data_IF_657216956432
#
_entry.id   IF_657216956432
#
_cell.length_a   1.000
_cell.length_b   1.000
_cell.length_c   1.000
_cell.angle_alpha   90.00
_cell.angle_beta   90.00
_cell.angle_gamma   90.00
#
_symmetry.space_group_name_H-M   'P 1'
#
loop_
_entity.id
_entity.type
_entity.pdbx_description
1 polymer ?
#
# COMPACT_ATOMS: atom_id res chain seq x y z
N UNK A 1 13.74 -3.95 14.42
CA UNK A 1 12.39 -3.65 13.81
C UNK A 1 12.58 -4.57 12.24
N UNK A 2 13.85 -3.62 11.33
CA UNK A 2 13.76 -4.73 9.92
C UNK A 2 13.70 -5.94 9.83
N UNK A 3 13.81 -6.91 10.72
CA UNK A 3 13.56 -8.37 10.66
C UNK A 3 12.33 -8.55 10.50
N UNK A 4 11.31 -8.27 11.72
CA UNK A 4 10.05 -8.61 11.54
C UNK A 4 9.07 -8.02 10.77
N UNK A 5 9.42 -6.73 9.93
CA UNK A 5 8.50 -6.36 8.69
C UNK A 5 8.69 -7.13 8.02
N UNK A 6 9.81 -7.81 7.06
CA UNK A 6 10.31 -8.96 5.88
C UNK A 6 9.54 -10.43 6.50
N UNK A 7 8.66 -10.84 7.06
CA UNK A 7 8.49 -12.42 7.54
C UNK A 7 7.17 -12.14 7.13
N UNK A 8 7.00 -13.25 5.69
CA UNK A 8 5.43 -13.33 5.66
C UNK A 8 5.18 -12.34 3.80
N UNK A 9 6.01 -12.19 3.79
CA UNK A 9 5.80 -11.14 2.34
C UNK A 9 4.91 -10.42 2.23
N UNK A 10 4.42 -9.36 3.60
CA UNK A 10 3.21 -8.49 3.29
C UNK A 10 3.59 -7.41 4.74
N UNK A 11 5.18 -6.85 4.13
CA UNK A 11 5.91 -5.61 4.59
C UNK A 11 4.87 -4.65 5.51
N UNK A 12 3.85 -4.16 4.81
CA UNK A 12 3.30 -3.12 5.85
C UNK A 12 2.17 -2.91 6.49
N UNK A 13 1.68 -4.02 6.26
CA UNK A 13 1.13 -4.86 7.66
C UNK A 13 1.50 -4.94 8.89
N UNK A 14 3.03 -6.12 8.07
CA UNK A 14 3.73 -6.32 9.61
C UNK A 14 3.97 -5.10 10.24
N UNK A 15 4.79 -4.28 9.40
CA UNK A 15 5.00 -2.83 10.08
C UNK A 15 4.49 -2.07 10.71
N UNK A 16 2.68 -1.82 10.36
CA UNK A 16 1.67 -0.61 11.23
C UNK A 16 1.57 -2.12 12.14
N UNK A 17 1.40 -3.40 12.57
CA UNK A 17 1.08 -4.02 13.10
C UNK A 17 2.30 -4.10 14.63
N UNK A 18 3.73 -4.20 14.39
CA UNK A 18 4.41 -3.64 15.30
C UNK A 18 4.82 -2.38 15.82
N UNK A 19 4.74 -1.25 14.50
CA UNK A 19 4.64 -0.15 15.34
C UNK A 19 3.81 0.01 16.44
N UNK A 20 2.29 -0.45 16.23
CA UNK A 20 1.26 0.25 16.85
C UNK A 20 1.70 -0.34 18.54
N UNK A 21 2.40 -1.82 18.26
CA UNK A 21 2.80 -2.53 19.85
C UNK A 21 4.23 -1.83 20.08
N UNK A 22 5.10 -1.43 19.64
CA UNK A 22 6.23 -0.70 19.90
C UNK A 22 5.77 0.73 20.58
N UNK A 23 4.80 1.44 19.97
CA UNK A 23 4.07 2.74 20.30
C UNK A 23 3.66 3.02 21.25
N UNK A 24 2.75 1.66 21.76
CA UNK A 24 2.01 1.65 23.13
C UNK A 24 3.23 1.47 24.30
N UNK A 25 4.09 0.40 23.88
CA UNK A 25 5.48 0.02 25.14
C UNK A 25 6.30 1.42 25.33
N UNK A 26 6.34 2.50 24.60
CA UNK A 26 7.61 3.00 24.87
C UNK A 26 7.16 4.48 24.82
N UNK A 27 5.44 4.58 24.65
CA UNK A 27 5.23 5.71 24.34
C UNK A 27 5.64 6.74 23.09
N UNK A 28 4.94 8.12 22.82
CA UNK A 28 5.31 8.46 21.14
C UNK A 28 6.51 9.05 21.48
N UNK A 29 6.81 10.02 22.63
CA UNK A 29 8.00 10.50 22.53
C UNK A 29 9.06 9.81 22.38
N UNK A 30 9.32 8.66 22.93
CA UNK A 30 10.21 7.68 22.19
C UNK A 30 10.59 7.05 21.47
N UNK A 31 9.67 7.51 20.09
CA UNK A 31 9.91 6.68 19.00
C UNK A 31 10.92 7.67 18.38
N UNK A 32 11.67 6.96 16.99
CA UNK A 32 12.67 7.60 16.37
C UNK A 32 12.08 9.06 15.34
N UNK A 33 12.29 10.20 15.62
CA UNK A 33 12.02 11.08 15.09
C UNK A 33 12.14 10.78 13.46
N UNK A 34 12.72 10.50 12.80
CA UNK A 34 12.26 10.09 11.67
C UNK A 34 11.44 9.41 11.45
N UNK A 35 10.62 8.27 11.92
CA UNK A 35 9.07 8.07 12.17
C UNK A 35 8.11 8.57 12.52
N UNK A 36 8.42 9.22 13.85
CA UNK A 36 7.39 10.29 13.86
C UNK A 36 6.92 11.52 13.26
N UNK A 37 8.28 12.06 12.99
CA UNK A 37 8.13 13.09 12.13
C UNK A 37 8.07 13.00 10.63
N UNK A 38 8.05 12.07 9.90
CA UNK A 38 8.48 11.23 8.53
C UNK A 38 6.81 10.95 8.09
N UNK A 39 6.36 10.96 8.86
CA UNK A 39 4.60 10.37 8.46
C UNK A 39 3.80 11.54 7.67
N UNK A 40 3.31 11.37 6.55
CA UNK A 40 2.71 11.99 5.71
C UNK A 40 0.92 12.22 6.69
N UNK A 41 0.48 13.28 6.98
CA UNK A 41 -0.67 13.41 7.52
C UNK A 41 -0.65 13.39 9.34
N UNK A 42 0.65 13.83 9.59
CA UNK A 42 0.98 13.26 11.01
C UNK A 42 -0.10 13.90 11.87
N UNK A 43 -0.34 15.64 11.84
CA UNK A 43 -1.48 15.60 12.40
C UNK A 43 -2.62 15.44 11.87
N UNK A 44 -3.40 15.13 11.54
CA UNK A 44 -4.83 14.09 11.29
C UNK A 44 -4.32 12.46 12.03
N UNK A 45 -3.53 11.96 12.49
CA UNK A 45 -3.35 10.66 13.00
C UNK A 45 -3.57 11.00 14.34
N UNK A 46 -2.16 12.18 14.74
CA UNK A 46 -2.58 12.47 16.06
C UNK A 46 -4.38 12.94 16.69
N UNK A 47 -4.88 13.82 15.63
CA UNK A 47 -6.02 14.06 15.99
C UNK A 47 -6.76 13.00 15.93
N UNK A 48 -6.97 11.90 15.61
CA UNK A 48 -8.08 11.08 15.44
C UNK A 48 -7.44 10.13 16.40
N UNK A 49 -6.06 10.10 17.03
CA UNK A 49 -5.84 8.67 18.10
C UNK A 49 -5.96 10.04 19.48
N UNK A 50 -6.03 11.14 19.70
CA UNK A 50 -6.65 12.17 20.71
C UNK A 50 -8.19 11.86 20.41
N UNK A 51 -9.19 11.91 19.67
CA UNK A 51 -10.41 11.57 19.30
C UNK A 51 -10.70 10.20 20.11
N UNK A 52 -9.79 9.41 19.93
CA UNK A 52 -9.94 7.49 20.32
C UNK A 52 -9.59 7.91 22.10
N UNK A 53 -8.96 8.22 22.43
CA UNK A 53 -8.42 8.82 24.07
C UNK A 53 -9.95 9.46 24.66
N UNK A 54 -10.34 10.71 24.34
CA UNK A 54 -11.28 11.02 24.47
C UNK A 54 -12.61 10.28 24.75
N UNK A 55 -13.06 9.55 22.95
CA UNK A 55 -14.31 8.57 23.36
C UNK A 55 -14.09 8.13 24.40
N UNK A 56 -12.87 6.72 24.63
CA UNK A 56 -12.64 5.90 25.30
C UNK A 56 -12.69 6.35 26.76
N UNK A 57 -12.61 7.58 27.15
CA UNK A 57 -12.53 7.78 28.47
C UNK A 57 -11.14 7.87 29.75
N UNK A 58 -10.16 8.20 28.34
CA UNK A 58 -8.56 7.90 28.81
C UNK A 58 -8.53 9.46 28.83
N UNK A 59 -9.09 10.42 27.74
CA UNK A 59 -8.73 11.44 28.38
C UNK A 59 -9.79 12.79 28.27
N UNK A 60 -9.30 13.56 29.18
CA UNK A 60 -10.64 14.79 29.31
C UNK A 60 -10.80 15.62 28.42
N UNK A 61 -11.75 15.71 27.48
CA UNK A 61 -12.02 16.41 26.26
C UNK A 61 -13.07 16.42 26.10
N UNK A 62 -13.70 17.21 24.53
CA UNK A 62 -15.04 16.72 23.80
C UNK A 62 -14.56 16.74 22.37
N UNK A 63 -15.11 15.92 22.04
CA UNK A 63 -15.11 15.49 20.65
C UNK A 63 -16.21 14.88 19.82
N UNK A 64 -16.46 16.27 18.83
CA UNK A 64 -18.15 16.11 18.41
C UNK A 64 -17.96 15.22 17.33
N UNK A 65 -18.48 13.88 16.77
CA UNK A 65 -18.44 12.99 16.15
C UNK A 65 -19.20 13.53 15.12
N UNK A 66 -20.39 13.75 15.12
CA UNK A 66 -21.54 14.16 13.85
C UNK A 66 -20.59 15.05 13.20
N UNK A 67 -19.58 15.69 13.78
CA UNK A 67 -19.10 17.48 12.52
C UNK A 67 -17.58 16.83 12.08
N UNK A 68 -17.05 15.59 12.62
CA UNK A 68 -16.15 14.99 12.26
C UNK A 68 -16.22 13.99 10.37
N UNK A 69 -15.98 14.40 9.28
CA UNK A 69 -16.07 13.97 8.28
C UNK A 69 -15.78 12.56 8.17
N UNK A 70 -14.94 12.39 8.73
CA UNK A 70 -14.37 10.94 8.32
C UNK A 70 -15.36 9.67 9.69
N UNK A 71 -16.11 10.51 9.70
CA UNK A 71 -17.11 9.47 10.82
C UNK A 71 -18.28 9.11 9.77
N UNK A 72 -18.39 10.28 8.75
CA UNK A 72 -19.74 9.61 7.83
C UNK A 72 -19.71 8.55 6.83
N UNK A 73 -21.01 7.79 6.82
CA UNK A 73 -21.29 6.54 6.17
C UNK A 73 -20.35 6.31 4.49
N UNK A 74 -20.01 7.69 4.04
CA UNK A 74 -19.17 7.38 2.97
C UNK A 74 -17.15 8.05 3.05
N UNK A 75 -17.02 8.36 4.11
CA UNK A 75 -15.81 8.57 4.79
C UNK A 75 -15.90 10.06 4.51
N UNK A 76 -16.45 10.64 4.17
CA UNK A 76 -16.19 11.75 4.12
C UNK A 76 -16.06 12.39 2.32
N UNK A 77 -15.97 11.72 1.76
CA UNK A 77 -15.49 11.50 0.10
C UNK A 77 -17.10 12.08 -1.15
N UNK A 78 -17.93 12.07 -0.18
CA UNK A 78 -19.52 11.78 -1.18
C UNK A 78 -19.42 10.34 -1.63
N UNK A 79 -20.79 10.59 -2.44
CA UNK A 79 -21.19 9.24 -3.50
C UNK A 79 -20.40 9.87 -4.63
N UNK A 80 -19.76 9.16 -5.54
CA UNK A 80 -19.71 8.94 -6.79
C UNK A 80 -20.74 9.07 -8.21
N UNK A 81 -19.95 10.21 -8.90
CA UNK A 81 -21.16 10.41 -9.47
C UNK A 81 -20.71 9.37 -10.90
N UNK A 82 -22.03 8.92 -11.75
CA UNK A 82 -21.34 8.16 -12.91
C UNK A 82 -20.57 8.52 -13.45
N UNK A 83 -20.23 9.82 -13.79
CA UNK A 83 -19.25 9.76 -15.06
C UNK A 83 -17.76 9.61 -14.02
N UNK A 84 -17.51 10.02 -12.73
CA UNK A 84 -16.45 9.64 -12.36
C UNK A 84 -16.23 8.21 -12.10
N UNK A 85 -17.44 7.27 -11.79
CA UNK A 85 -17.11 5.48 -11.67
C UNK A 85 -16.56 5.78 -13.08
N UNK A 86 -17.35 5.69 -14.08
CA UNK A 86 -16.60 5.40 -15.52
C UNK A 86 -15.18 5.93 -16.07
N UNK A 87 -14.85 7.21 -15.56
CA UNK A 87 -13.60 7.48 -15.38
C UNK A 87 -12.68 6.33 -14.94
N UNK A 88 -13.04 5.87 -13.27
CA UNK A 88 -11.91 5.01 -12.93
C UNK A 88 -12.01 3.95 -13.45
N UNK A 89 -13.10 3.55 -13.85
CA UNK A 89 -13.43 1.70 -14.47
C UNK A 89 -12.55 2.17 -15.93
N UNK A 90 -12.40 3.24 -16.49
CA UNK A 90 -11.52 3.27 -17.60
C UNK A 90 -10.21 3.38 -17.41
N UNK A 91 -9.55 4.00 -16.45
CA UNK A 91 -8.11 3.77 -16.20
C UNK A 91 -8.02 2.58 -15.19
N UNK A 92 -8.95 1.85 -14.83
CA UNK A 92 -8.21 0.31 -14.57
C UNK A 92 -8.21 -0.67 -15.36
N UNK A 93 -9.18 0.09 -16.41
CA UNK A 93 -9.26 -1.59 -17.80
C UNK A 93 -7.78 -0.77 -18.69
N UNK A 94 -7.20 0.54 -18.83
CA UNK A 94 -6.06 1.05 -19.68
C UNK A 94 -5.14 0.59 -18.46
N UNK A 95 -5.16 0.40 -17.43
CA UNK A 95 -4.19 -0.03 -16.66
C UNK A 95 -3.62 -1.63 -16.92
N UNK A 96 -4.82 -2.92 -16.84
CA UNK A 96 -4.50 -3.76 -17.39
C UNK A 96 -4.48 -4.34 -18.70
N UNK A 97 -4.86 -3.41 -19.18
CA UNK A 97 -4.61 -3.71 -21.07
C UNK A 97 -2.83 -3.94 -21.22
N UNK A 98 -2.75 -2.56 -20.32
CA UNK A 98 -0.83 -2.37 -20.20
C UNK A 98 0.06 -3.21 -19.83
N UNK A 99 -0.81 -3.63 -18.75
CA UNK A 99 -0.29 -4.92 -18.24
C UNK A 99 -0.16 -6.27 -19.06
N UNK A 100 -0.97 -6.25 -19.61
CA UNK A 100 -1.01 -7.55 -20.15
C UNK A 100 -0.20 -7.71 -21.70
N UNK A 101 -0.14 -6.63 -22.24
CA UNK A 101 0.64 -6.04 -23.73
C UNK A 101 2.21 -6.65 -23.25
N UNK A 102 2.43 -5.93 -21.89
CA UNK A 102 3.89 -6.51 -21.31
C UNK A 102 4.12 -7.50 -21.05
N UNK A 103 3.28 -8.35 -20.39
CA UNK A 103 3.28 -9.71 -20.11
C UNK A 103 3.53 -10.51 -21.71
N UNK A 104 2.75 -10.18 -22.53
CA UNK A 104 2.58 -10.74 -23.73
C UNK A 104 4.08 -10.18 -24.30
N UNK A 105 4.47 -8.96 -24.82
CA UNK A 105 5.94 -8.87 -25.19
C UNK A 105 7.14 -9.63 -24.75
N UNK A 106 6.98 -9.64 -23.52
CA UNK A 106 7.79 -10.32 -22.19
C UNK A 106 7.91 -12.04 -22.80
N UNK A 107 6.87 -12.78 -22.39
CA UNK A 107 6.31 -13.92 -22.95
C UNK A 107 7.46 -14.26 -24.82
N UNK A 108 7.01 -12.93 -25.19
CA UNK A 108 7.49 -13.37 -26.78
C UNK A 108 9.23 -13.61 -26.76
N UNK A 109 9.54 -12.33 -25.98
CA UNK A 109 11.47 -12.04 -26.21
C UNK A 109 11.48 -13.27 -25.20
N UNK A 110 10.54 -13.80 -24.29
CA UNK A 110 11.60 -15.41 -23.72
C UNK A 110 11.45 -16.15 -24.81
N UNK A 111 11.04 -16.45 -25.75
CA UNK A 111 10.17 -17.51 -26.69
C UNK A 111 11.52 -17.22 -27.46
N UNK A 112 11.74 -16.03 -28.17
CA UNK A 112 12.91 -15.53 -28.81
C UNK A 112 13.98 -15.86 -28.44
N UNK A 113 14.44 -15.37 -27.28
CA UNK A 113 15.68 -15.89 -26.96
C UNK A 113 16.25 -17.23 -26.68
N UNK A 114 15.16 -18.30 -26.14
CA UNK A 114 15.26 -19.49 -26.24
C UNK A 114 15.39 -20.03 -27.42
N UNK A 115 14.62 -19.88 -28.30
CA UNK A 115 14.80 -20.37 -29.46
C UNK A 115 16.16 -20.22 -30.26
N UNK A 116 16.91 -18.76 -30.15
CA UNK A 116 17.53 -17.97 -30.32
C UNK A 116 18.76 -19.13 -29.65
N UNK A 117 18.86 -19.52 -28.71
CA UNK A 117 20.08 -20.09 -27.91
C UNK A 117 19.91 -21.59 -28.23
N UNK A 118 18.68 -21.94 -28.52
CA UNK A 118 18.42 -23.48 -28.96
C UNK A 118 19.08 -23.66 -30.63
N UNK A 119 19.63 -22.92 -31.51
CA UNK A 119 19.68 -22.39 -32.60
C UNK A 119 21.27 -22.55 -32.27
N UNK A 120 21.47 -21.64 -31.86
CA UNK A 120 22.71 -21.50 -31.39
C UNK A 120 23.90 -22.96 -30.95
N UNK A 121 23.01 -23.57 -29.88
CA UNK A 121 23.05 -24.41 -29.30
C UNK A 121 23.59 -26.23 -30.43
N UNK A 122 22.42 -25.93 -31.39
CA UNK A 122 22.02 -27.22 -32.42
C UNK A 122 23.72 -26.73 -33.45
N UNK A 123 23.60 -25.32 -33.78
CA UNK A 123 25.11 -25.03 -34.14
C UNK A 123 26.61 -25.40 -34.22
N UNK A 124 26.74 -25.51 -32.59
CA UNK A 124 27.75 -26.05 -32.18
C UNK A 124 27.78 -27.66 -32.07
N UNK A 125 27.32 -28.49 -31.97
CA UNK A 125 27.08 -30.28 -32.36
C UNK A 125 27.69 -30.31 -33.57
N UNK A 126 28.76 -31.14 -33.65
CA UNK A 126 29.17 -31.86 -34.70
C UNK A 126 28.15 -32.95 -35.31
N UNK A 127 28.16 -32.51 -36.83
CA UNK A 127 27.66 -33.20 -37.47
C UNK A 127 28.03 -34.67 -37.23
N UNK A 128 27.06 -35.71 -37.10
CA UNK A 128 26.93 -36.84 -36.93
C UNK A 128 27.06 -37.52 -38.69
#
# INVERSE_FOLDING_TARGET
>A
MTTLVMYGGDADTNGAVAGALVGALCGYDDLPKEWRDGMRHAEWYREKGRALCVVAGISEGIYDSESDQDTLIDGGKGALTEEEMKKREMGIMEKMLLAEKERREATETKRGKEKNRVLIWKSWLPGS
#
